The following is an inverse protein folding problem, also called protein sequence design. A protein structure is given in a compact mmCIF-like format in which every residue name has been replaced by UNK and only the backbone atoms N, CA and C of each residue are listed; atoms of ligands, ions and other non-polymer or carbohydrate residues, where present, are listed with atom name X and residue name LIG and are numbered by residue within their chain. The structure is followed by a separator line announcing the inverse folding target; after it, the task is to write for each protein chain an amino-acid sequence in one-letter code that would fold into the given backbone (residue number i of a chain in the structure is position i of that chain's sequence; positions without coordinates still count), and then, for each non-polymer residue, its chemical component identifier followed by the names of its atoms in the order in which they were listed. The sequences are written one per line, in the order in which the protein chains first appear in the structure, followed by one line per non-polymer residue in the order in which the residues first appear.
data_IF_927720354806
#
_entry.id   IF_927720354806
#
_cell.length_a   1.000
_cell.length_b   1.000
_cell.length_c   1.000
_cell.angle_alpha   90.00
_cell.angle_beta   90.00
_cell.angle_gamma   90.00
#
_symmetry.space_group_name_H-M   'P 1'
#
loop_
_entity.id
_entity.type
_entity.pdbx_description
1 polymer ?
#
# COMPACT_ATOMS: atom_id res chain seq x y z
N UNK A 1 3.72 -4.30 7.03
CA UNK A 1 3.68 -4.99 8.13
C UNK A 1 4.07 -6.58 7.64
N UNK A 2 4.96 -7.29 8.64
CA UNK A 2 5.03 -8.28 8.50
C UNK A 2 4.06 -9.59 8.27
N UNK A 3 4.11 -10.59 7.59
CA UNK A 3 3.38 -12.07 7.52
C UNK A 3 3.16 -12.48 8.83
N UNK A 4 3.85 -12.69 9.89
CA UNK A 4 3.44 -12.73 11.42
C UNK A 4 2.00 -12.17 11.77
N UNK A 5 1.97 -10.96 11.08
CA UNK A 5 0.96 -9.84 12.32
C UNK A 5 -0.80 -10.67 11.19
N UNK A 6 -0.19 -10.86 10.22
CA UNK A 6 -1.25 -11.30 9.38
C UNK A 6 -2.10 -12.51 9.73
N UNK A 7 -1.40 -13.80 10.01
CA UNK A 7 -1.17 -15.00 10.25
C UNK A 7 -2.08 -15.41 11.93
N UNK A 8 -2.03 -14.15 12.68
CA UNK A 8 -2.32 -13.90 13.71
C UNK A 8 -3.90 -13.75 13.93
N UNK A 9 -3.92 -12.62 12.63
CA UNK A 9 -5.63 -11.86 12.94
C UNK A 9 -6.92 -13.22 12.44
N UNK A 10 -5.85 -13.98 11.05
CA UNK A 10 -6.87 -15.00 10.94
C UNK A 10 -7.10 -16.14 11.77
N UNK A 11 -6.04 -16.22 12.62
CA UNK A 11 -5.85 -17.13 13.68
C UNK A 11 -6.88 -16.69 14.60
N UNK A 12 -7.19 -15.53 15.06
CA UNK A 12 -7.98 -14.77 16.10
C UNK A 12 -9.51 -15.07 15.71
N UNK A 13 -9.75 -15.41 14.26
CA UNK A 13 -10.75 -15.37 13.53
C UNK A 13 -11.33 -16.74 13.88
N UNK A 14 -10.45 -17.52 13.05
CA UNK A 14 -10.89 -19.22 13.15
C UNK A 14 -11.09 -19.69 14.62
N UNK A 15 -10.46 -19.35 15.21
CA UNK A 15 -10.50 -19.23 17.01
C UNK A 15 -11.49 -18.63 17.61
N UNK A 16 -12.27 -18.14 16.95
CA UNK A 16 -13.72 -17.36 17.13
C UNK A 16 -14.60 -18.57 17.18
N UNK A 17 -14.49 -19.00 15.68
CA UNK A 17 -15.41 -19.93 15.10
C UNK A 17 -15.05 -21.16 16.07
N UNK A 18 -14.01 -22.16 16.46
CA UNK A 18 -14.47 -22.64 17.39
C UNK A 18 -14.37 -22.64 18.95
N UNK A 19 -14.46 -21.48 19.45
CA UNK A 19 -15.35 -21.04 20.51
C UNK A 19 -17.04 -20.98 20.08
N UNK A 20 -17.01 -20.68 18.96
CA UNK A 20 -18.25 -20.66 18.83
C UNK A 20 -19.38 -22.07 18.94
N UNK A 21 -18.34 -22.73 18.18
CA UNK A 21 -18.87 -23.99 18.13
C UNK A 21 -19.28 -25.08 19.77
N UNK A 22 -18.67 -24.53 19.95
CA UNK A 22 -18.32 -25.42 21.44
C UNK A 22 -18.82 -25.01 22.50
N UNK A 23 -19.16 -22.97 22.61
CA UNK A 23 -20.08 -22.82 23.17
C UNK A 23 -21.90 -23.54 22.59
N UNK A 24 -21.98 -23.51 21.53
CA UNK A 24 -23.29 -24.38 21.04
C UNK A 24 -23.91 -25.46 21.64
N UNK A 25 -23.18 -26.04 21.90
CA UNK A 25 -23.23 -27.39 22.46
C UNK A 25 -23.82 -27.04 24.19
N UNK A 26 -23.37 -26.60 24.93
CA UNK A 26 -23.49 -26.12 26.14
C UNK A 26 -24.78 -25.52 26.28
N UNK A 27 -25.46 -26.54 27.00
CA UNK A 27 -27.15 -26.73 26.80
C UNK A 27 -27.55 -25.32 27.46
N UNK A 28 -26.98 -25.06 28.82
CA UNK A 28 -27.03 -23.54 30.17
C UNK A 28 -26.86 -22.83 29.13
N UNK A 29 -25.66 -22.51 27.96
CA UNK A 29 -25.45 -21.06 27.77
C UNK A 29 -26.17 -20.06 27.05
N UNK A 30 -26.97 -19.22 28.20
CA UNK A 30 -27.65 -18.18 27.95
C UNK A 30 -27.66 -16.68 28.82
N UNK A 31 -26.67 -16.20 28.25
CA UNK A 31 -25.99 -15.02 28.40
C UNK A 31 -26.90 -13.68 28.59
N UNK A 32 -27.07 -13.09 29.87
CA UNK A 32 -28.03 -11.79 29.57
C UNK A 32 -27.41 -10.82 29.04
N UNK A 33 -25.96 -10.85 28.38
CA UNK A 33 -25.02 -9.94 28.11
C UNK A 33 -25.25 -9.85 26.58
N UNK A 34 -26.41 -9.42 25.66
CA UNK A 34 -26.28 -9.39 23.87
C UNK A 34 -25.48 -9.94 23.17
N UNK A 35 -24.35 -8.95 23.36
CA UNK A 35 -22.90 -9.10 22.64
C UNK A 35 -22.25 -10.64 22.78
N UNK A 36 -23.06 -11.33 23.51
CA UNK A 36 -22.48 -12.67 23.73
C UNK A 36 -23.21 -13.58 23.43
N UNK A 37 -24.58 -13.31 22.86
CA UNK A 37 -25.33 -14.24 22.27
C UNK A 37 -24.91 -14.87 21.08
N UNK A 38 -25.36 -16.31 20.76
CA UNK A 38 -24.89 -17.14 19.55
C UNK A 38 -25.11 -16.59 18.35
N UNK A 39 -26.11 -15.17 18.41
CA UNK A 39 -26.90 -14.91 16.98
C UNK A 39 -25.45 -13.83 17.15
N UNK A 40 -25.02 -12.35 18.05
CA UNK A 40 -24.24 -11.41 17.62
C UNK A 40 -22.70 -12.45 17.38
N UNK A 41 -22.35 -13.31 18.43
CA UNK A 41 -21.00 -14.13 17.83
C UNK A 41 -21.03 -14.70 16.66
N UNK A 42 -21.38 -14.96 16.01
CA UNK A 42 -21.98 -15.56 14.27
C UNK A 42 -22.07 -14.47 13.66
N UNK A 43 -22.46 -13.52 13.69
CA UNK A 43 -22.30 -11.95 13.46
C UNK A 43 -21.15 -11.27 13.11
N UNK A 44 -20.25 -11.08 14.74
CA UNK A 44 -18.99 -11.18 14.67
C UNK A 44 -17.98 -11.99 13.74
N UNK A 45 -18.32 -13.24 14.12
CA UNK A 45 -17.19 -14.03 13.39
C UNK A 45 -17.52 -13.63 11.44
N UNK A 46 -18.66 -13.47 10.97
CA UNK A 46 -19.16 -13.58 9.56
C UNK A 46 -18.49 -12.03 9.23
N UNK A 47 -18.33 -10.94 10.19
CA UNK A 47 -17.74 -9.70 9.92
C UNK A 47 -16.62 -9.66 9.84
N UNK A 48 -16.17 -10.62 10.79
CA UNK A 48 -14.29 -10.60 10.93
C UNK A 48 -13.95 -11.42 9.49
N UNK A 49 -14.37 -12.15 9.28
CA UNK A 49 -14.15 -13.06 8.51
C UNK A 49 -14.57 -12.20 6.90
N UNK A 50 -15.31 -11.50 6.47
CA UNK A 50 -15.26 -10.60 5.41
C UNK A 50 -14.50 -9.61 5.61
N UNK A 51 -14.21 -8.56 6.70
CA UNK A 51 -13.09 -7.90 6.54
C UNK A 51 -11.64 -8.08 6.70
N UNK A 52 -10.79 -9.64 6.78
CA UNK A 52 -10.15 -10.17 6.25
C UNK A 52 -10.09 -10.16 4.92
N UNK A 53 -11.45 -10.80 3.98
CA UNK A 53 -11.34 -11.01 2.67
C UNK A 53 -10.87 -9.79 1.91
N UNK A 54 -11.62 -8.47 2.33
CA UNK A 54 -12.44 -6.84 1.93
C UNK A 54 -10.24 -6.23 2.23
N UNK A 55 -9.67 -6.62 3.18
CA UNK A 55 -8.57 -6.22 3.28
C UNK A 55 -7.39 -6.91 2.16
N UNK A 56 -7.97 -8.42 2.10
CA UNK A 56 -6.44 -8.94 0.87
C UNK A 56 -7.14 -8.38 -0.50
N UNK A 57 -8.24 -7.93 -0.67
CA UNK A 57 -8.94 -7.51 -2.06
C UNK A 57 -7.90 -6.14 -1.98
N UNK A 58 -8.38 -4.95 -1.14
CA UNK A 58 -7.86 -3.41 -1.20
C UNK A 58 -5.48 -4.13 -1.05
N UNK A 59 -5.48 -4.90 -0.71
CA UNK A 59 -4.10 -5.19 -0.87
C UNK A 59 -3.23 -5.53 -2.21
N UNK A 60 -4.42 -6.53 -2.86
CA UNK A 60 -4.29 -6.92 -4.57
C UNK A 60 -4.47 -5.80 -5.19
N UNK A 61 -5.74 -5.03 -4.75
CA UNK A 61 -5.20 -3.80 -5.71
C UNK A 61 -4.14 -2.55 -5.74
N UNK A 62 -4.17 -1.96 -4.68
CA UNK A 62 -2.30 -1.61 -4.31
C UNK A 62 -1.08 -1.96 -4.90
N UNK A 63 -1.45 -3.80 -4.55
CA UNK A 63 0.53 -3.93 -5.65
C UNK A 63 0.07 -4.07 -7.15
N UNK A 64 -1.36 -4.12 -7.60
CA UNK A 64 -1.76 -3.67 -9.21
C UNK A 64 -1.32 -2.63 -9.37
N UNK A 65 -2.10 -1.14 -8.73
CA UNK A 65 -1.90 -0.18 -8.88
C UNK A 65 0.01 0.07 -8.83
N UNK A 66 0.84 -0.36 -7.81
CA UNK A 66 1.91 -0.11 -7.95
C UNK A 66 3.07 -0.88 -9.46
N UNK A 67 2.52 -2.22 -9.96
CA UNK A 67 2.95 -2.69 -10.72
C UNK A 67 2.84 -2.10 -12.16
N UNK A 68 1.23 -1.49 -12.37
CA UNK A 68 0.78 -0.41 -13.13
C UNK A 68 1.54 1.14 -13.80
N UNK A 69 2.35 1.67 -12.41
CA UNK A 69 2.97 2.80 -12.06
C UNK A 69 4.45 2.76 -12.71
N UNK A 70 5.06 1.18 -11.95
CA UNK A 70 6.27 0.80 -12.54
C UNK A 70 6.18 0.84 -14.16
N UNK A 71 5.90 -0.11 -14.46
CA UNK A 71 5.63 0.00 -16.20
C UNK A 71 4.94 1.03 -16.75
N UNK A 72 4.03 1.75 -16.95
CA UNK A 72 4.18 3.64 -17.55
C UNK A 72 5.44 4.06 -17.18
N UNK A 73 5.80 4.07 -16.10
CA UNK A 73 7.27 4.76 -15.79
C UNK A 73 8.65 4.07 -16.45
N UNK A 74 8.50 3.36 -16.98
CA UNK A 74 9.84 2.41 -17.40
C UNK A 74 10.07 3.05 -18.82
N UNK A 75 9.33 3.53 -19.56
CA UNK A 75 9.84 4.46 -21.16
C UNK A 75 10.19 5.80 -20.45
N UNK A 76 9.73 5.94 -19.13
CA UNK A 76 9.65 7.95 -19.74
C UNK A 76 11.57 7.82 -19.88
N UNK A 77 12.73 7.48 -19.44
CA UNK A 77 14.05 7.61 -20.08
C UNK A 77 14.67 8.01 -21.23
N UNK A 78 14.12 6.47 -21.84
CA UNK A 78 14.16 6.33 -23.38
C UNK A 78 13.29 7.31 -23.98
N UNK A 79 12.11 7.84 -23.65
CA UNK A 79 11.57 8.85 -24.42
C UNK A 79 12.00 10.07 -24.00
N UNK A 80 12.52 10.61 -22.96
CA UNK A 80 13.28 11.77 -22.92
C UNK A 80 14.05 12.04 -23.90
N UNK A 81 14.90 10.70 -23.77
CA UNK A 81 16.15 10.64 -24.38
C UNK A 81 16.29 10.78 -25.87
N UNK A 82 15.46 10.27 -26.53
CA UNK A 82 14.82 10.60 -27.53
C UNK A 82 13.94 11.78 -28.13
N UNK A 83 13.35 12.14 -27.37
CA UNK A 83 13.25 13.91 -27.64
C UNK A 83 14.80 15.03 -27.65
N UNK A 84 15.49 14.42 -26.60
CA UNK A 84 16.74 15.11 -26.82
C UNK A 84 17.26 14.90 -27.94
N UNK A 85 17.71 13.95 -28.33
CA UNK A 85 17.86 13.53 -29.91
C UNK A 85 17.89 14.54 -31.09
N UNK A 86 15.96 14.60 -30.82
CA UNK A 86 15.43 15.05 -31.99
C UNK A 86 15.65 16.79 -31.67
N UNK A 87 15.44 17.41 -30.42
CA UNK A 87 15.81 18.71 -30.52
C UNK A 87 17.50 19.33 -31.07
N UNK A 88 18.57 17.98 -30.71
CA UNK A 88 19.64 18.22 -30.61
C UNK A 88 19.95 18.78 -32.58
N UNK A 89 19.36 18.13 -33.34
CA UNK A 89 19.16 18.37 -34.74
C UNK A 89 18.41 19.45 -35.40
N UNK A 90 17.94 19.89 -34.51
CA UNK A 90 16.61 20.95 -35.05
C UNK A 90 17.54 22.48 -35.23
N UNK A 91 18.60 22.82 -34.79
CA UNK A 91 19.30 23.90 -35.09
C UNK A 91 19.08 24.56 -34.17
N UNK A 92 18.38 24.53 -32.76
CA UNK A 92 18.10 25.47 -32.21
C UNK A 92 18.96 26.44 -31.13
N UNK A 93 18.79 27.45 -30.69
CA UNK A 93 19.68 28.07 -29.74
C UNK A 93 19.64 27.56 -28.63
N UNK A 94 21.61 28.10 -28.56
CA UNK A 94 22.19 26.94 -27.04
C UNK A 94 21.28 26.75 -25.70
N UNK A 95 20.98 28.10 -25.49
CA UNK A 95 20.29 28.10 -24.54
C UNK A 95 18.79 27.37 -24.07
N UNK A 96 18.22 27.06 -25.52
CA UNK A 96 16.90 26.33 -25.18
C UNK A 96 17.67 24.73 -25.25
N UNK A 97 18.48 24.34 -25.95
CA UNK A 97 18.60 23.33 -26.06
C UNK A 97 19.33 22.46 -24.70
N UNK A 98 20.49 23.35 -24.08
CA UNK A 98 20.89 23.16 -22.53
C UNK A 98 19.91 23.30 -21.71
N UNK A 99 18.70 24.11 -21.92
CA UNK A 99 17.84 23.74 -20.70
C UNK A 99 16.78 22.46 -20.57
N UNK A 100 16.63 22.09 -21.70
CA UNK A 100 16.14 20.64 -22.45
C UNK A 100 16.95 19.49 -21.83
N UNK A 101 18.50 19.62 -21.70
CA UNK A 101 19.18 18.47 -21.49
C UNK A 101 19.29 18.51 -19.81
N UNK A 102 19.01 19.82 -19.33
CA UNK A 102 19.36 20.00 -18.22
C UNK A 102 18.40 19.09 -17.44
N UNK A 103 16.48 19.08 -17.99
CA UNK A 103 15.34 18.64 -17.59
C UNK A 103 15.73 17.50 -17.78
N UNK A 104 16.33 16.72 -18.87
CA UNK A 104 16.46 15.68 -19.01
C UNK A 104 17.83 14.93 -17.84
N UNK A 105 18.57 15.46 -17.62
CA UNK A 105 19.35 14.85 -16.75
C UNK A 105 18.41 14.61 -15.33
N UNK A 106 17.78 15.74 -14.84
CA UNK A 106 16.89 15.45 -13.68
C UNK A 106 15.78 13.94 -13.81
N UNK A 107 15.39 13.50 -15.10
CA UNK A 107 14.61 12.55 -15.25
C UNK A 107 15.22 11.51 -15.32
N UNK A 108 16.95 11.22 -15.92
CA UNK A 108 17.73 10.16 -16.02
C UNK A 108 18.28 10.03 -14.39
N UNK A 109 18.39 10.89 -14.10
CA UNK A 109 18.89 10.72 -12.47
C UNK A 109 20.66 11.33 -12.20
N UNK A 110 21.25 10.57 -11.47
CA UNK A 110 22.60 10.87 -11.24
C UNK A 110 22.84 9.67 -11.32
N UNK A 111 24.50 9.96 -12.37
CA UNK A 111 25.18 8.47 -12.40
C UNK A 111 25.42 8.34 -11.51
N UNK A 112 25.98 6.84 -10.64
CA UNK A 112 26.73 6.70 -9.58
C UNK A 112 27.70 6.41 -10.40
N UNK A 113 28.42 7.74 -9.54
CA UNK A 113 29.73 8.06 -9.31
C UNK A 113 30.82 6.53 -8.98
N UNK A 114 31.22 5.85 -10.40
CA UNK A 114 32.29 4.49 -9.37
C UNK A 114 32.99 5.83 -8.32
N UNK A 115 33.05 4.66 -7.11
CA UNK A 115 33.70 5.25 -6.08
C UNK A 115 35.77 4.66 -7.11
N UNK A 116 36.09 5.63 -7.08
CA UNK A 116 37.82 5.26 -7.73
C UNK A 116 38.28 5.75 -6.00
N UNK A 117 38.42 3.80 -5.48
CA UNK A 117 39.36 3.94 -4.63
C UNK A 117 40.80 5.08 -4.15
N UNK A 118 40.67 6.01 -3.77
CA UNK A 118 41.97 6.55 -3.05
C UNK A 118 41.46 6.72 -1.67
N UNK A 119 42.30 6.24 -0.85
CA UNK A 119 42.64 6.21 0.57
C UNK A 119 42.91 7.50 1.29
N UNK A 120 41.83 8.09 1.88
CA UNK A 120 42.54 8.62 3.27
C UNK A 120 41.31 9.71 3.92
N UNK A 121 40.66 9.24 5.21
CA UNK A 121 40.39 10.19 5.97
C UNK A 121 39.46 11.51 5.58
N UNK A 122 38.07 11.06 5.61
CA UNK A 122 36.76 11.94 5.75
C UNK A 122 35.60 11.60 6.20
N UNK A 123 35.58 12.41 7.48
CA UNK A 123 34.21 12.14 8.33
C UNK A 123 32.84 11.88 7.59
N UNK A 124 32.26 10.69 8.24
CA UNK A 124 30.75 10.51 7.34
C UNK A 124 30.43 11.88 7.52
N UNK A 125 30.11 12.45 6.48
CA UNK A 125 28.86 13.61 6.53
C UNK A 125 27.40 12.53 6.11
N UNK A 126 26.06 12.44 7.09
CA UNK A 126 25.26 11.93 6.53
C UNK A 126 24.71 12.95 5.66
N UNK A 127 25.04 12.71 4.36
CA UNK A 127 24.40 13.25 3.12
C UNK A 127 23.15 12.74 3.13
N UNK A 128 21.84 13.51 3.62
CA UNK A 128 20.49 12.76 3.48
C UNK A 128 20.30 13.36 1.73
N UNK A 129 19.70 11.89 1.46
CA UNK A 129 20.01 11.62 -0.27
C UNK A 129 18.21 12.17 -0.43
N UNK A 130 18.29 13.39 -0.49
CA UNK A 130 16.76 13.97 -1.59
C UNK A 130 16.95 13.45 -2.61
N UNK A 131 16.64 12.07 -2.39
CA UNK A 131 15.53 11.38 -3.76
C UNK A 131 14.72 12.30 -4.55
N UNK A 132 15.62 12.92 -5.74
CA UNK A 132 14.79 13.87 -6.97
C UNK A 132 14.51 12.73 -7.93
N UNK A 133 13.88 11.60 -7.25
CA UNK A 133 13.61 10.64 -8.69
C UNK A 133 12.50 9.92 -8.01
N UNK A 134 11.25 10.78 -7.54
CA UNK A 134 10.19 10.51 -6.58
C UNK A 134 9.32 9.92 -8.18
N UNK A 135 8.43 9.18 -8.22
CA UNK A 135 7.19 9.27 -9.49
C UNK A 135 6.95 10.97 -9.73
N UNK A 136 6.16 11.28 -8.62
CA UNK A 136 5.90 12.71 -8.77
C UNK A 136 6.59 13.34 -9.15
N UNK A 137 8.19 13.87 -9.07
CA UNK A 137 9.01 14.56 -9.39
C UNK A 137 9.40 14.16 -10.82
N UNK A 138 9.38 13.27 -11.24
CA UNK A 138 10.01 13.00 -12.40
C UNK A 138 8.46 13.14 -13.55
N UNK A 139 7.33 12.86 -13.17
CA UNK A 139 5.95 13.36 -13.77
C UNK A 139 5.94 15.02 -14.08
N UNK A 140 6.37 16.05 -12.90
CA UNK A 140 6.45 17.30 -12.99
C UNK A 140 7.91 17.51 -14.39
N UNK A 141 8.85 16.83 -13.88
CA UNK A 141 10.30 16.60 -14.78
C UNK A 141 9.68 17.60 -16.22
N UNK A 142 8.90 16.17 -16.36
CA UNK A 142 8.67 16.01 -17.70
C UNK A 142 7.21 16.55 -18.23
N UNK A 143 6.63 17.71 -17.55
CA UNK A 143 6.09 18.05 -17.56
C UNK A 143 6.71 19.72 -17.95
N UNK A 144 7.64 19.97 -17.60
CA UNK A 144 8.57 21.24 -17.67
C UNK A 144 9.11 21.12 -19.16
N UNK A 145 9.65 19.75 -19.36
CA UNK A 145 10.20 19.13 -20.57
C UNK A 145 9.15 19.26 -22.09
N UNK A 146 7.66 19.16 -21.50
CA UNK A 146 6.47 19.33 -22.36
C UNK A 146 6.57 21.16 -23.21
N UNK A 147 6.03 21.40 -22.26
CA UNK A 147 5.89 23.11 -21.52
C UNK A 147 7.26 24.01 -22.77
N UNK A 148 8.27 23.41 -22.30
CA UNK A 148 9.32 23.61 -23.50
C UNK A 148 9.30 23.59 -25.07
N UNK A 149 8.72 22.22 -25.06
CA UNK A 149 8.51 21.82 -26.10
C UNK A 149 7.11 22.49 -26.80
N UNK A 150 6.60 22.83 -26.32
CA UNK A 150 5.41 23.49 -26.77
C UNK A 150 5.53 25.21 -27.18
N UNK A 151 6.76 25.66 -26.92
CA UNK A 151 7.73 26.83 -27.30
C UNK A 151 8.87 26.71 -28.40
N UNK A 152 8.92 25.34 -28.98
CA UNK A 152 9.52 25.09 -30.36
C UNK A 152 8.81 24.63 -31.26
N UNK A 153 8.54 26.03 -32.51
CA UNK A 153 7.87 25.09 -33.38
C UNK A 153 7.84 24.29 -34.40
N UNK A 154 9.47 24.30 -34.29
CA UNK A 154 10.27 23.85 -35.54
C UNK A 154 10.01 22.09 -34.97
N UNK A 155 9.40 21.85 -33.35
CA UNK A 155 9.42 20.51 -32.58
C UNK A 155 8.70 19.86 -33.79
N UNK A 156 8.63 18.80 -34.62
CA UNK A 156 7.15 18.38 -35.45
C UNK A 156 8.27 16.70 -35.89
N UNK A 157 8.23 15.56 -35.05
CA UNK A 157 9.05 14.67 -35.34
C UNK A 157 7.80 13.68 -36.21
N UNK A 158 8.32 13.46 -37.16
CA UNK A 158 7.27 12.14 -37.53
C UNK A 158 6.87 10.60 -36.74
N UNK A 159 7.70 10.54 -36.08
CA UNK A 159 7.37 9.21 -34.75
C UNK A 159 6.10 9.90 -33.67
N UNK A 160 4.90 8.76 -34.39
CA UNK A 160 3.79 9.13 -33.36
C UNK A 160 3.68 9.01 -31.52
N UNK A 161 4.61 8.19 -31.48
CA UNK A 161 4.87 8.57 -29.84
C UNK A 161 6.06 9.78 -29.42
N UNK A 162 6.57 10.56 -30.32
CA UNK A 162 7.22 11.67 -30.05
C UNK A 162 6.34 12.76 -30.53
N UNK A 163 5.14 13.08 -30.92
CA UNK A 163 4.33 14.23 -31.09
C UNK A 163 3.85 15.11 -29.99
N UNK A 164 3.69 16.17 -29.57
CA UNK A 164 3.27 17.05 -28.40
C UNK A 164 2.21 16.31 -27.84
N UNK A 165 1.05 15.96 -28.76
CA UNK A 165 -0.24 15.27 -28.41
C UNK A 165 -0.39 14.09 -27.74
N UNK A 166 0.74 13.00 -28.18
CA UNK A 166 0.97 11.70 -27.71
C UNK A 166 1.84 11.81 -26.55
N UNK A 167 3.01 12.83 -26.22
CA UNK A 167 3.22 12.84 -25.10
C UNK A 167 3.00 14.04 -23.77
N UNK A 168 1.56 14.56 -24.07
CA UNK A 168 1.07 14.96 -23.06
C UNK A 168 -0.28 13.46 -22.70
N UNK A 169 -0.68 13.07 -23.55
CA UNK A 169 -1.27 11.74 -23.25
C UNK A 169 -0.31 10.73 -22.17
N UNK A 170 0.68 10.60 -22.81
CA UNK A 170 1.76 9.99 -21.97
C UNK A 170 2.00 10.67 -20.57
N UNK A 171 2.54 11.66 -20.34
CA UNK A 171 2.61 12.62 -19.03
C UNK A 171 0.96 12.46 -18.17
N UNK A 172 -0.28 12.61 -18.96
CA UNK A 172 -1.57 12.10 -18.34
C UNK A 172 -1.29 10.62 -17.48
N UNK A 173 -1.38 9.72 -18.28
CA UNK A 173 -0.90 8.69 -17.63
C UNK A 173 -0.43 8.44 -16.56
N UNK A 174 1.45 9.02 -16.65
CA UNK A 174 2.49 8.94 -15.67
C UNK A 174 1.34 9.91 -14.30
N UNK A 175 0.75 11.04 -14.38
CA UNK A 175 0.07 11.12 -13.03
C UNK A 175 -1.07 10.28 -12.84
N UNK A 176 -1.73 9.96 -13.65
CA UNK A 176 -2.70 9.02 -13.32
C UNK A 176 -2.79 7.98 -12.36
N UNK A 177 -1.66 6.91 -12.95
CA UNK A 177 -1.14 6.24 -12.36
C UNK A 177 -0.38 6.14 -11.17
N UNK A 178 0.07 7.55 -10.84
CA UNK A 178 0.93 7.74 -9.48
C UNK A 178 -0.49 7.97 -8.45
N UNK A 179 -1.32 8.54 -8.83
CA UNK A 179 -2.36 9.68 -8.19
C UNK A 179 -3.56 7.93 -7.41
N UNK A 180 -3.48 7.03 -8.84
CA UNK A 180 -4.14 5.73 -8.25
C UNK A 180 -3.25 4.54 -7.32
N UNK A 181 -2.47 4.76 -7.34
CA UNK A 181 -1.16 4.40 -6.04
C UNK A 181 -1.56 4.91 -4.60
N UNK A 182 -2.00 6.33 -4.29
CA UNK A 182 -2.29 7.09 -3.31
C UNK A 182 -3.11 6.81 -3.10
N UNK A 183 -4.19 6.36 -4.27
CA UNK A 183 -5.82 6.35 -3.52
C UNK A 183 -6.13 4.91 -2.85
N UNK A 184 -5.39 3.64 -4.06
CA UNK A 184 -5.37 2.06 -3.60
C UNK A 184 -4.92 1.97 -1.98
N UNK A 185 -3.35 2.83 -1.98
CA UNK A 185 -3.06 2.98 -0.43
C UNK A 185 -4.15 3.32 0.68
N UNK A 186 -4.54 4.78 0.49
CA UNK A 186 -5.46 5.14 1.16
C UNK A 186 -6.51 3.76 1.72
N UNK A 187 -6.98 3.65 0.63
CA UNK A 187 -8.29 2.17 0.73
C UNK A 187 -7.38 1.34 1.69
N UNK A 188 -6.42 1.15 1.14
CA UNK A 188 -5.89 -0.23 2.30
C UNK A 188 -5.80 0.08 3.35
N UNK A 189 -4.76 1.76 3.70
CA UNK A 189 -5.05 1.31 5.09
C UNK A 189 -6.31 2.16 5.90
N UNK A 190 -7.46 2.90 5.32
CA UNK A 190 -8.64 2.39 6.09
C UNK A 190 -9.27 0.91 6.47
N UNK A 191 -9.00 -0.22 5.32
CA UNK A 191 -9.53 -1.20 5.68
C UNK A 191 -8.47 -2.06 7.13
N UNK A 192 -6.94 -1.60 7.21
CA UNK A 192 -6.64 -2.02 8.15
C UNK A 192 -7.00 -1.34 9.63
N UNK A 193 -7.46 -0.09 9.47
CA UNK A 193 -8.27 0.66 10.68
C UNK A 193 -9.52 0.03 11.34
N UNK A 194 -10.20 -0.17 10.16
CA UNK A 194 -11.64 -1.27 10.27
C UNK A 194 -11.44 -2.46 10.89
N UNK A 195 -10.65 -2.84 9.93
CA UNK A 195 -9.70 -4.47 10.37
C UNK A 195 -9.47 -4.59 12.24
N UNK A 196 -8.89 -3.47 12.61
CA UNK A 196 -8.17 -3.47 13.82
C UNK A 196 -9.04 -3.17 14.77
N UNK A 197 -10.15 -2.11 14.49
CA UNK A 197 -11.47 -2.32 15.61
C UNK A 197 -11.95 -3.06 15.54
N UNK A 198 -12.50 -3.78 14.26
CA UNK A 198 -13.26 -5.03 14.28
C UNK A 198 -12.45 -6.20 15.32
N UNK A 199 -11.73 -6.63 15.21
CA UNK A 199 -10.54 -7.51 16.22
C UNK A 199 -10.38 -7.40 17.60
N UNK A 200 -10.24 -5.80 17.99
CA UNK A 200 -9.32 -5.13 18.96
C UNK A 200 -9.79 -3.73 20.00
N UNK A 201 -10.79 -3.26 19.52
CA UNK A 201 -12.08 -2.19 19.80
C UNK A 201 -11.69 -2.48 21.21
N UNK A 202 -11.67 -1.87 22.34
CA UNK A 202 -12.61 -1.80 23.51
C UNK A 202 -13.57 -2.16 23.87
N UNK A 203 -14.07 -3.13 24.77
CA UNK A 203 -15.18 -3.85 24.95
C UNK A 203 -15.96 -4.47 23.86
N UNK A 204 -15.74 -4.18 22.76
CA UNK A 204 -16.76 -4.47 21.63
C UNK A 204 -15.48 -5.40 20.66
N UNK A 205 -14.78 -5.28 20.74
CA UNK A 205 -13.46 -6.12 19.68
C UNK A 205 -13.39 -7.70 20.02
N UNK A 206 -13.22 -8.15 18.78
CA UNK A 206 -13.32 -9.61 18.71
C UNK A 206 -13.18 -10.27 19.85
N UNK A 207 -11.37 -9.55 20.13
CA UNK A 207 -10.60 -10.35 21.68
C UNK A 207 -11.70 -10.46 22.54
N UNK A 208 -12.01 -8.77 23.02
CA UNK A 208 -12.73 -8.68 24.67
C UNK A 208 -13.80 -9.63 24.60
N UNK A 209 -14.94 -9.64 23.45
CA UNK A 209 -15.92 -10.47 23.14
C UNK A 209 -15.53 -11.88 23.71
N UNK A 210 -14.27 -12.48 23.10
CA UNK A 210 -13.66 -13.85 23.23
C UNK A 210 -13.39 -14.33 24.41
N UNK A 211 -13.03 -13.08 25.47
CA UNK A 211 -12.41 -13.39 26.66
C UNK A 211 -13.82 -13.31 27.63
N UNK A 212 -14.82 -12.50 27.41
CA UNK A 212 -15.98 -12.04 28.15
C UNK A 212 -16.98 -13.94 27.68
N UNK A 213 -16.73 -14.27 26.55
CA UNK A 213 -17.26 -15.55 26.27
C UNK A 213 -16.37 -16.33 27.44
N UNK A 214 -15.47 -16.47 28.03
CA UNK A 214 -14.30 -17.27 28.63
C UNK A 214 -14.79 -17.25 29.75
N UNK A 215 -14.72 -15.99 30.31
CA UNK A 215 -15.45 -15.57 31.83
C UNK A 215 -17.22 -15.83 32.49
N UNK A 216 -17.99 -15.78 31.21
CA UNK A 216 -19.25 -16.26 31.64
C UNK A 216 -19.18 -17.66 31.76
N UNK A 217 -18.54 -18.73 30.72
CA UNK A 217 -18.32 -20.28 31.08
C UNK A 217 -18.09 -20.52 32.27
N UNK A 218 -16.82 -19.80 32.57
CA UNK A 218 -15.87 -20.14 34.06
C UNK A 218 -16.74 -19.85 35.30
N UNK A 219 -17.81 -18.83 34.67
CA UNK A 219 -18.71 -18.06 35.92
C UNK A 219 -20.08 -19.24 35.91
N UNK A 220 -20.39 -20.04 34.90
CA UNK A 220 -21.54 -20.74 34.56
C UNK A 220 -21.12 -22.19 35.70
N UNK A 221 -20.29 -22.75 34.77
CA UNK A 221 -19.83 -23.93 35.11
C UNK A 221 -18.88 -24.31 36.39
N UNK A 222 -18.02 -23.19 36.26
CA UNK A 222 -16.79 -22.95 37.44
C UNK A 222 -15.54 -23.31 36.73
N UNK A 223 -14.40 -22.78 37.36
CA UNK A 223 -12.74 -22.92 36.86
C UNK A 223 -11.93 -24.34 36.55
N UNK A 224 -13.02 -25.63 37.08
CA UNK A 224 -12.34 -26.74 37.14
C UNK A 224 -13.54 -27.56 36.30
N UNK A 225 -14.29 -27.28 35.77
CA UNK A 225 -15.14 -27.79 34.68
C UNK A 225 -14.69 -28.01 33.51
N UNK A 226 -14.82 -29.59 32.64
CA UNK A 226 -14.70 -29.92 31.17
C UNK A 226 -14.84 -28.81 30.34
N UNK A 227 -15.94 -27.80 30.37
CA UNK A 227 -16.53 -26.75 29.71
C UNK A 227 -15.87 -25.99 29.87
N UNK A 228 -15.17 -25.50 30.50
CA UNK A 228 -14.04 -24.26 30.96
C UNK A 228 -12.40 -24.85 30.85
N UNK A 229 -12.33 -26.18 31.08
CA UNK A 229 -11.06 -26.19 30.54
C UNK A 229 -10.77 -26.45 28.89
N UNK A 230 -11.85 -26.91 28.38
CA UNK A 230 -12.09 -26.85 26.66
C UNK A 230 -11.99 -25.60 26.25
N UNK A 231 -12.66 -24.60 26.70
CA UNK A 231 -12.49 -23.41 25.47
C UNK A 231 -11.40 -22.43 26.34
N UNK A 232 -10.63 -22.80 27.72
CA UNK A 232 -9.76 -22.06 27.77
C UNK A 232 -8.22 -22.09 27.05
N UNK A 233 -8.27 -23.51 26.35
CA UNK A 233 -7.46 -23.63 25.54
C UNK A 233 -7.18 -23.01 24.23
N UNK A 234 -8.12 -22.25 24.09
CA UNK A 234 -8.51 -21.53 22.74
C UNK A 234 -8.07 -19.99 22.69
N UNK A 235 -6.96 -20.32 22.43
CA UNK A 235 -5.61 -18.67 22.36
C UNK A 235 -6.49 -17.29 21.66
N UNK A 236 -6.70 -16.19 22.25
CA UNK A 236 -6.28 -14.91 21.44
C UNK A 236 -5.48 -14.25 21.60
N UNK A 237 -4.75 -13.80 20.67
CA UNK A 237 -4.02 -12.74 20.81
C UNK A 237 -4.10 -11.46 20.54
N UNK A 238 -3.69 -10.47 21.29
CA UNK A 238 -3.95 -9.12 21.19
C UNK A 238 -2.93 -8.56 20.38
N UNK A 239 -2.73 -7.18 19.73
CA UNK A 239 -2.08 -6.93 18.61
C UNK A 239 -0.96 -6.42 19.08
#
# INVERSE_FOLDING_TARGET
MSQQFETRHAKNVANLQKLIEQVTVYTDYNPSVENLSLVNLNTLYNTSLASLTALEEKRNANKNAIHARQQVYENLKPVTTRIINQLDILGLQKGVLDQAKSLNRLIQGASKKKKTTSEENEEEQNTVSTSRQSYTQLADNFSKLLQLLSTIETYNPNTEELKKVNLTTYHTSLVNNTKDVDQTEAELNAKFIERNNLLYADGTGLYTIAQNVKKYIKSLYGATSPEYSTISKIKFTTN
#
